data_IF_570774950229
#
_entry.id   IF_570774950229
#
_cell.length_a   1.000
_cell.length_b   1.000
_cell.length_c   1.000
_cell.angle_alpha   90.00
_cell.angle_beta   90.00
_cell.angle_gamma   90.00
#
_symmetry.space_group_name_H-M   'P 1'
#
loop_
_entity.id
_entity.type
_entity.pdbx_description
1 polymer ?
#
# COMPACT_ATOMS: atom_id res chain seq x y z
N UNK A 1 -7.84 -45.81 -7.39
CA UNK A 1 -6.68 -44.87 -7.07
C UNK A 1 -7.74 -43.43 -6.74
N UNK A 2 -8.22 -43.19 -5.28
CA UNK A 2 -8.73 -41.72 -5.03
C UNK A 2 -7.59 -40.93 -5.79
N UNK A 3 -7.90 -39.88 -6.87
CA UNK A 3 -7.32 -38.72 -7.34
C UNK A 3 -7.29 -37.76 -6.19
N UNK A 4 -6.14 -37.26 -5.36
CA UNK A 4 -6.01 -36.39 -4.34
C UNK A 4 -6.82 -35.16 -4.95
N UNK A 5 -8.08 -35.22 -4.64
CA UNK A 5 -8.42 -33.53 -4.81
C UNK A 5 -7.71 -32.47 -4.10
N UNK A 6 -7.54 -31.92 -5.15
CA UNK A 6 -6.74 -30.13 -4.56
C UNK A 6 -7.76 -29.97 -4.06
N UNK A 7 -7.39 -29.29 -3.15
CA UNK A 7 -7.78 -28.23 -2.18
C UNK A 7 -7.70 -26.62 -2.55
N UNK A 8 -9.10 -25.72 -2.30
CA UNK A 8 -8.69 -24.29 -2.31
C UNK A 8 -7.10 -23.58 -1.87
N UNK A 9 -6.60 -24.48 0.00
CA UNK A 9 -5.65 -23.79 0.39
C UNK A 9 -4.34 -24.78 -0.10
N UNK A 10 -3.95 -25.77 -0.69
CA UNK A 10 -3.34 -26.07 -1.37
C UNK A 10 -2.74 -25.63 -2.39
N UNK A 11 -3.99 -24.98 -3.18
CA UNK A 11 -4.03 -24.01 -4.57
C UNK A 11 -3.14 -22.42 -4.09
N UNK A 12 -3.53 -21.91 -2.88
CA UNK A 12 -3.55 -20.74 -2.84
C UNK A 12 -1.92 -20.91 -2.26
N UNK A 13 -1.86 -22.40 -1.80
CA UNK A 13 -0.11 -22.34 -0.46
C UNK A 13 0.87 -22.24 -2.09
N UNK A 14 0.59 -23.10 -3.18
CA UNK A 14 1.03 -23.09 -4.25
C UNK A 14 1.36 -21.21 -5.07
N UNK A 15 0.75 -21.15 -5.14
CA UNK A 15 0.46 -19.24 -5.73
C UNK A 15 1.21 -18.55 -4.88
N UNK A 16 1.00 -18.95 -3.63
CA UNK A 16 1.82 -18.08 -2.43
C UNK A 16 3.00 -17.88 -2.47
N UNK A 17 3.78 -19.59 -3.00
CA UNK A 17 5.31 -19.75 -3.09
C UNK A 17 5.48 -18.95 -4.31
N UNK A 18 4.77 -19.31 -5.62
CA UNK A 18 5.09 -18.71 -6.83
C UNK A 18 5.25 -17.07 -6.49
N UNK A 19 4.43 -16.67 -5.63
CA UNK A 19 4.57 -14.99 -5.80
C UNK A 19 6.17 -14.43 -4.98
N UNK A 20 6.48 -15.21 -3.79
CA UNK A 20 7.20 -15.10 -3.14
C UNK A 20 8.35 -15.22 -3.93
N UNK A 21 8.86 -15.67 -4.96
CA UNK A 21 10.03 -16.63 -5.82
C UNK A 21 10.04 -15.65 -6.75
N UNK A 22 8.66 -14.79 -7.33
CA UNK A 22 8.81 -13.84 -7.56
C UNK A 22 8.82 -12.59 -7.43
N UNK A 23 9.35 -12.63 -6.02
CA UNK A 23 9.66 -11.22 -5.04
C UNK A 23 8.42 -10.09 -4.66
N UNK A 24 7.17 -10.92 -4.83
CA UNK A 24 5.67 -10.02 -5.00
C UNK A 24 4.98 -10.14 -3.74
N UNK A 25 5.89 -9.87 -2.81
CA UNK A 25 5.54 -10.04 -1.45
C UNK A 25 4.32 -9.33 -0.94
N UNK A 26 4.08 -8.31 -1.43
CA UNK A 26 2.63 -7.73 -0.82
C UNK A 26 1.61 -7.71 -1.53
N UNK A 27 1.54 -8.67 -2.95
CA UNK A 27 0.20 -9.61 -3.36
C UNK A 27 0.30 -11.15 -2.54
N UNK A 28 1.43 -11.59 -2.19
CA UNK A 28 1.93 -13.21 -1.53
C UNK A 28 0.83 -12.60 0.01
N UNK A 29 1.10 -11.87 0.69
CA UNK A 29 0.39 -11.14 2.16
C UNK A 29 -1.07 -11.07 1.69
N UNK A 30 -1.61 -10.14 0.93
CA UNK A 30 -3.05 -10.45 0.57
C UNK A 30 -3.38 -11.75 0.31
N UNK A 31 -3.36 -12.77 -0.27
CA UNK A 31 -3.68 -14.04 -0.59
C UNK A 31 -3.59 -14.75 0.82
N UNK A 32 -2.50 -14.72 1.59
CA UNK A 32 -1.92 -15.29 2.78
C UNK A 32 -3.30 -14.98 3.70
N UNK A 33 -3.77 -13.39 3.62
CA UNK A 33 -4.92 -13.28 4.01
C UNK A 33 -6.25 -13.63 4.12
N UNK A 34 -6.42 -14.07 2.33
CA UNK A 34 -7.82 -14.09 2.21
C UNK A 34 -7.63 -15.77 2.34
N UNK A 35 -6.39 -16.44 2.43
CA UNK A 35 -6.93 -17.99 2.70
C UNK A 35 -7.03 -18.44 3.91
N UNK A 36 -6.11 -17.44 4.89
CA UNK A 36 -6.80 -17.57 6.21
C UNK A 36 -7.64 -17.31 6.58
N UNK A 37 -8.76 -16.06 6.00
CA UNK A 37 -9.95 -15.70 6.48
C UNK A 37 -10.60 -16.76 6.16
N UNK A 38 -10.48 -17.35 4.85
CA UNK A 38 -11.57 -18.35 4.37
C UNK A 38 -11.56 -19.99 5.23
N UNK A 39 -10.28 -20.14 5.35
CA UNK A 39 -10.20 -21.46 6.37
C UNK A 39 -10.73 -21.18 7.94
N UNK A 40 -10.45 -19.72 8.34
CA UNK A 40 -11.53 -19.63 9.31
C UNK A 40 -13.21 -19.84 9.07
N UNK A 41 -13.49 -19.52 7.82
CA UNK A 41 -14.85 -19.60 7.87
C UNK A 41 -15.37 -20.98 7.53
N UNK A 42 -14.26 -21.84 6.95
CA UNK A 42 -14.49 -23.68 6.85
C UNK A 42 -14.39 -23.74 8.40
N UNK A 43 -13.98 -23.38 9.31
CA UNK A 43 -13.14 -23.59 10.27
C UNK A 43 -11.84 -24.80 10.16
N UNK A 44 -11.07 -24.49 9.63
CA UNK A 44 -9.57 -25.02 9.11
C UNK A 44 -9.66 -26.61 8.77
N UNK A 45 -11.24 -26.75 7.75
CA UNK A 45 -11.51 -27.79 6.76
C UNK A 45 -11.24 -27.46 5.77
N UNK A 46 -10.50 -28.62 5.42
CA UNK A 46 -10.11 -28.74 3.60
C UNK A 46 -10.95 -28.33 2.61
N UNK A 47 -11.13 -27.15 1.46
CA UNK A 47 -11.92 -27.18 0.64
C UNK A 47 -11.84 -28.15 -0.08
N UNK A 48 -12.28 -28.91 -1.14
CA UNK A 48 -11.88 -29.35 -2.31
C UNK A 48 -12.66 -28.37 -3.47
N UNK A 49 -11.96 -28.09 -4.17
CA UNK A 49 -11.96 -26.38 -5.40
C UNK A 49 -13.31 -27.47 -6.10
N UNK A 50 -13.43 -28.32 -6.28
CA UNK A 50 -14.84 -28.84 -6.73
C UNK A 50 -16.32 -28.27 -6.34
N UNK A 51 -16.09 -28.13 -4.78
CA UNK A 51 -17.28 -27.78 -3.99
C UNK A 51 -17.22 -26.20 -3.91
N UNK A 52 -16.27 -25.38 -4.78
CA UNK A 52 -16.42 -23.85 -4.40
C UNK A 52 -17.93 -23.83 -5.45
N UNK A 53 -18.70 -22.91 -5.12
CA UNK A 53 -20.17 -22.78 -5.24
C UNK A 53 -20.36 -21.45 -5.43
N UNK A 54 -21.44 -20.80 -6.47
CA UNK A 54 -21.88 -19.65 -5.83
C UNK A 54 -22.72 -19.11 -4.37
N UNK A 55 -23.22 -20.58 -3.77
CA UNK A 55 -23.40 -20.12 -2.46
C UNK A 55 -22.58 -20.20 -1.46
N UNK A 56 -21.75 -21.34 -1.79
CA UNK A 56 -20.44 -20.86 -0.66
C UNK A 56 -19.66 -19.39 -0.61
N UNK A 57 -19.39 -19.29 -2.04
CA UNK A 57 -18.76 -18.21 -1.86
C UNK A 57 -19.65 -16.57 -1.45
N UNK A 58 -21.29 -16.64 -1.61
CA UNK A 58 -21.78 -15.87 -1.21
C UNK A 58 -21.84 -16.05 0.56
N UNK A 59 -21.52 -17.20 1.49
CA UNK A 59 -21.90 -17.46 2.44
C UNK A 59 -20.55 -16.79 3.07
N UNK A 60 -19.63 -16.81 2.17
CA UNK A 60 -18.61 -16.58 2.68
C UNK A 60 -18.49 -15.11 2.61
N UNK A 61 -18.74 -14.27 1.84
CA UNK A 61 -19.03 -12.77 1.71
C UNK A 61 -19.60 -12.19 3.01
N UNK A 62 -20.62 -12.85 3.49
CA UNK A 62 -21.86 -12.92 4.62
C UNK A 62 -20.38 -13.07 5.97
N UNK A 63 -20.15 -14.15 6.15
CA UNK A 63 -18.98 -14.66 6.97
C UNK A 63 -17.96 -13.00 7.34
N UNK A 64 -17.27 -12.80 6.20
CA UNK A 64 -16.35 -11.56 6.01
C UNK A 64 -17.50 -10.23 6.81
N UNK A 65 -18.51 -10.10 6.50
CA UNK A 65 -19.26 -8.88 6.43
C UNK A 65 -20.11 -8.95 8.61
N UNK A 66 -20.23 -10.16 8.65
CA UNK A 66 -20.16 -10.18 10.23
C UNK A 66 -19.15 -9.93 10.80
N UNK A 67 -17.86 -10.38 10.72
CA UNK A 67 -16.95 -10.01 10.75
C UNK A 67 -16.64 -8.41 10.99
N UNK A 68 -17.20 -7.50 10.56
CA UNK A 68 -17.36 -6.38 10.11
C UNK A 68 -16.16 -5.92 9.48
N UNK A 69 -15.43 -6.93 8.22
CA UNK A 69 -14.37 -6.29 7.14
C UNK A 69 -15.40 -5.58 6.21
N UNK A 70 -14.95 -4.05 5.84
CA UNK A 70 -14.81 -3.24 4.57
C UNK A 70 -15.52 -3.93 3.43
N UNK A 71 -16.53 -3.46 2.59
CA UNK A 71 -16.63 -4.12 1.27
C UNK A 71 -15.40 -3.80 0.34
N UNK A 72 -14.10 -3.11 0.80
CA UNK A 72 -13.23 -3.29 0.23
C UNK A 72 -12.47 -4.72 0.01
N UNK A 73 -12.22 -4.72 1.40
CA UNK A 73 -11.50 -6.01 1.91
C UNK A 73 -12.31 -7.14 1.57
N UNK A 74 -14.00 -7.47 1.48
CA UNK A 74 -14.36 -8.50 1.03
C UNK A 74 -14.00 -8.24 -0.56
N UNK A 75 -14.30 -7.65 -1.36
CA UNK A 75 -13.60 -7.68 -2.64
C UNK A 75 -12.45 -7.98 -2.97
N UNK A 76 -11.47 -7.86 -1.94
CA UNK A 76 -10.12 -8.32 -2.21
C UNK A 76 -9.94 -9.52 -1.86
N UNK A 77 -10.32 -9.93 -1.40
CA UNK A 77 -10.42 -11.16 -0.37
C UNK A 77 -10.95 -12.97 -2.01
N UNK A 78 -12.29 -11.92 -2.33
CA UNK A 78 -13.15 -12.87 -4.04
C UNK A 78 -12.30 -12.31 -4.53
N UNK A 79 -11.31 -11.39 -5.29
CA UNK A 79 -10.90 -11.41 -6.45
C UNK A 79 -9.33 -12.52 -6.10
N UNK A 80 -8.93 -12.80 -4.88
CA UNK A 80 -7.67 -13.10 -4.81
C UNK A 80 -8.24 -15.14 -4.86
N UNK A 81 -9.61 -15.35 -4.52
CA UNK A 81 -10.05 -16.42 -4.57
C UNK A 81 -10.38 -16.84 -6.14
N UNK A 82 -10.96 -15.59 -6.72
CA UNK A 82 -11.21 -15.86 -8.36
C UNK A 82 -10.04 -16.04 -8.86
N UNK A 83 -8.41 -15.29 -8.31
CA UNK A 83 -7.15 -15.43 -9.53
C UNK A 83 -6.71 -16.91 -8.82
N UNK A 84 -7.08 -17.30 -8.24
CA UNK A 84 -6.46 -18.53 -7.30
C UNK A 84 -7.24 -19.81 -8.06
N UNK A 85 -8.84 -19.63 -8.51
CA UNK A 85 -9.35 -20.32 -8.86
C UNK A 85 -9.06 -20.79 -10.43
N UNK A 86 -9.09 -19.40 -10.96
CA UNK A 86 -8.77 -19.72 -12.52
C UNK A 86 -7.50 -20.04 -12.28
N UNK A 87 -6.58 -19.96 -12.37
CA UNK A 87 -4.75 -20.77 -12.02
C UNK A 87 -5.63 -22.35 -12.59
N UNK A 88 -6.11 -22.69 -11.29
CA UNK A 88 -6.04 -24.04 -11.34
C UNK A 88 -7.37 -24.48 -12.37
N UNK A 89 -8.16 -23.87 -13.17
CA UNK A 89 -9.07 -24.06 -14.45
C UNK A 89 -8.21 -23.87 -15.59
N UNK A 90 -6.75 -22.83 -15.61
CA UNK A 90 -5.75 -23.03 -16.61
C UNK A 90 -5.14 -23.98 -16.71
N UNK A 91 -4.54 -24.67 -15.58
CA UNK A 91 -3.93 -25.64 -15.07
C UNK A 91 -4.45 -27.06 -15.52
N UNK A 92 -5.60 -26.96 -15.80
CA UNK A 92 -6.94 -28.11 -15.72
C UNK A 92 -7.04 -29.12 -14.56
N UNK A 93 -6.12 -28.95 -13.25
CA UNK A 93 -7.20 -29.10 -12.11
C UNK A 93 -8.62 -29.49 -11.88
N UNK A 94 -9.33 -28.39 -12.60
CA UNK A 94 -10.96 -28.08 -11.79
C UNK A 94 -11.19 -27.71 -13.48
N UNK A 95 -12.63 -27.94 -14.23
CA UNK A 95 -13.70 -27.48 -14.65
C UNK A 95 -14.12 -26.12 -14.10
N UNK A 96 -13.90 -25.26 -15.34
CA UNK A 96 -14.65 -24.25 -15.23
C UNK A 96 -15.90 -24.32 -15.07
N UNK A 97 -16.61 -23.72 -14.11
CA UNK A 97 -18.09 -23.22 -13.39
C UNK A 97 -18.17 -21.37 -14.10
N UNK A 98 -19.21 -21.56 -14.83
CA UNK A 98 -19.80 -20.42 -15.56
C UNK A 98 -20.28 -19.54 -14.53
N UNK A 99 -20.12 -18.64 -14.52
CA UNK A 99 -21.29 -17.30 -13.23
C UNK A 99 -20.37 -17.72 -12.01
N UNK A 100 -19.60 -18.53 -11.65
CA UNK A 100 -18.86 -18.60 -9.89
C UNK A 100 -18.96 -17.66 -9.23
N UNK A 101 -18.74 -16.17 -9.62
CA UNK A 101 -18.76 -15.70 -9.26
C UNK A 101 -19.05 -14.14 -9.01
N UNK A 102 -20.64 -14.16 -9.84
CA UNK A 102 -21.49 -13.64 -10.36
C UNK A 102 -22.44 -12.61 -9.07
N UNK A 103 -22.21 -13.21 -8.04
CA UNK A 103 -23.37 -12.80 -6.88
C UNK A 103 -22.35 -12.36 -5.87
N UNK A 104 -21.24 -12.63 -5.65
CA UNK A 104 -20.29 -11.39 -4.62
C UNK A 104 -19.63 -10.35 -5.05
N UNK A 105 -19.62 -9.90 -4.33
CA UNK A 105 -18.98 -8.41 -4.71
C UNK A 105 -17.70 -8.42 -4.69
N UNK A 106 -17.02 -7.81 -6.11
CA UNK A 106 -16.09 -7.48 -6.65
C UNK A 106 -15.95 -6.09 -6.97
N UNK A 107 -16.67 -5.35 -6.41
CA UNK A 107 -16.37 -3.73 -7.04
C UNK A 107 -15.09 -3.00 -5.76
N UNK A 108 -15.44 -1.64 -5.91
CA UNK A 108 -14.79 -0.79 -5.28
C UNK A 108 -15.65 0.55 -4.84
N UNK A 109 -15.09 0.80 -3.40
CA UNK A 109 -16.36 1.64 -2.66
C UNK A 109 -15.30 2.96 -2.54
N UNK A 110 -15.42 3.66 -2.86
CA UNK A 110 -14.88 5.14 -1.88
C UNK A 110 -15.44 6.09 -1.39
N UNK A 111 -15.64 6.24 -0.32
CA UNK A 111 -16.59 6.22 0.67
C UNK A 111 -16.41 7.69 1.97
N UNK A 112 -15.19 7.97 1.49
CA UNK A 112 -14.39 9.05 2.36
C UNK A 112 -13.44 9.59 1.37
N UNK A 113 -13.93 11.29 1.75
CA UNK A 113 -12.59 12.09 0.95
C UNK A 113 -11.15 12.08 1.31
N UNK A 114 -10.55 11.68 0.84
CA UNK A 114 -8.89 11.67 1.56
C UNK A 114 -7.78 12.63 1.84
N UNK A 115 -8.38 14.26 0.65
CA UNK A 115 -7.57 15.03 0.47
C UNK A 115 -7.72 16.08 1.35
N UNK A 116 -6.85 16.42 2.43
CA UNK A 116 -7.04 17.52 2.63
C UNK A 116 -7.27 18.50 2.23
N UNK A 117 -7.92 19.78 3.03
CA UNK A 117 -7.91 21.24 2.72
C UNK A 117 -6.82 21.43 2.26
N UNK A 118 -6.56 22.67 1.32
CA UNK A 118 -5.87 23.63 1.02
C UNK A 118 -5.14 24.17 2.09
N UNK A 119 -5.45 25.05 2.85
CA UNK A 119 -5.04 25.84 4.41
C UNK A 119 -4.44 24.42 5.18
N UNK A 120 -4.89 23.35 5.46
CA UNK A 120 -4.68 22.53 6.59
C UNK A 120 -3.17 22.42 5.46
N UNK A 121 -2.90 21.79 4.56
CA UNK A 121 -1.59 21.43 3.69
C UNK A 121 -0.79 22.71 3.45
N UNK A 122 -1.09 23.86 3.45
CA UNK A 122 -0.66 24.81 3.77
C UNK A 122 -0.35 25.40 5.13
N UNK A 123 -0.63 25.04 6.06
CA UNK A 123 -0.32 25.25 7.45
C UNK A 123 0.91 24.17 7.54
N UNK A 124 0.58 22.93 7.10
CA UNK A 124 2.03 22.16 7.28
C UNK A 124 3.03 22.35 6.83
N UNK A 125 3.06 22.81 5.78
CA UNK A 125 4.14 23.19 4.64
C UNK A 125 4.96 24.68 5.24
N UNK A 126 4.09 25.83 6.17
CA UNK A 126 5.26 26.64 6.31
C UNK A 126 5.40 26.74 7.88
N UNK A 127 4.70 25.65 8.63
CA UNK A 127 5.46 25.35 9.80
C UNK A 127 6.60 24.25 9.63
N UNK A 128 6.60 23.60 8.79
CA UNK A 128 7.97 22.76 8.33
C UNK A 128 8.99 23.80 8.04
N UNK A 129 9.03 24.48 6.92
CA UNK A 129 9.92 25.14 6.38
C UNK A 129 10.51 26.52 7.69
N UNK A 130 9.20 26.90 8.54
CA UNK A 130 9.83 27.30 9.72
C UNK A 130 10.54 26.51 10.38
N UNK A 131 10.80 25.39 10.90
CA UNK A 131 11.19 24.51 11.52
C UNK A 131 12.51 23.94 11.25
N UNK A 132 12.94 24.19 9.67
CA UNK A 132 14.26 24.06 9.08
C UNK A 132 15.28 25.00 9.14
N UNK A 133 14.59 26.57 9.75
CA UNK A 133 15.89 27.42 9.83
C UNK A 133 16.50 27.44 11.18
N UNK A 134 15.68 26.42 12.16
CA UNK A 134 16.42 26.56 13.64
C UNK A 134 17.52 26.01 13.46
N UNK A 135 17.75 25.13 12.59
CA UNK A 135 19.63 24.43 12.29
C UNK A 135 19.81 23.42 13.24
N UNK A 136 18.69 22.65 14.49
CA UNK A 136 18.87 21.78 14.79
C UNK A 136 18.45 20.64 14.23
N UNK A 137 18.73 19.17 14.62
CA UNK A 137 18.37 17.93 14.18
C UNK A 137 16.86 18.04 14.67
N UNK A 138 16.18 17.64 14.01
CA UNK A 138 14.88 17.42 14.18
C UNK A 138 14.66 15.99 14.79
N UNK A 139 13.67 16.32 15.65
CA UNK A 139 12.73 15.40 16.72
C UNK A 139 12.10 14.45 15.88
N UNK A 140 11.58 13.27 16.31
CA UNK A 140 10.69 12.03 15.70
C UNK A 140 9.54 13.06 15.27
N UNK A 141 9.10 13.92 16.05
CA UNK A 141 7.73 14.61 15.77
C UNK A 141 7.89 15.62 14.10
N UNK A 142 9.08 16.40 14.31
CA UNK A 142 9.07 17.18 13.01
C UNK A 142 10.16 16.14 11.76
N UNK A 143 10.75 15.29 12.23
CA UNK A 143 10.43 14.06 11.25
C UNK A 143 9.51 13.71 10.39
N UNK A 144 8.61 13.02 11.05
CA UNK A 144 7.30 12.88 11.06
C UNK A 144 6.13 13.90 9.64
N UNK A 145 6.52 14.92 10.47
CA UNK A 145 6.01 15.95 9.37
C UNK A 145 6.67 16.42 8.39
N UNK A 146 8.42 16.75 8.29
CA UNK A 146 8.99 16.56 6.96
C UNK A 146 8.64 15.69 6.08
N UNK A 147 8.84 14.50 6.56
CA UNK A 147 8.26 13.15 5.28
C UNK A 147 6.98 13.54 4.55
N UNK A 148 6.17 13.74 5.68
CA UNK A 148 4.35 13.79 4.84
C UNK A 148 4.70 15.10 3.89
N UNK A 149 5.21 15.91 4.25
CA UNK A 149 5.01 17.48 3.02
C UNK A 149 6.26 17.06 2.09
N UNK A 150 6.96 16.21 2.68
CA UNK A 150 8.37 15.76 1.05
C UNK A 150 7.50 14.97 0.11
N UNK A 151 6.57 13.98 0.80
CA UNK A 151 5.18 12.94 0.41
C UNK A 151 4.63 14.00 -0.79
N UNK A 152 3.90 14.95 -0.20
CA UNK A 152 3.21 16.15 -1.21
C UNK A 152 3.89 16.79 -2.39
N UNK A 153 5.06 17.39 -1.82
CA UNK A 153 6.00 18.22 -2.59
C UNK A 153 6.34 17.24 -3.90
N UNK A 154 6.78 15.82 -3.55
CA UNK A 154 7.34 14.83 -4.40
C UNK A 154 6.03 14.59 -5.26
N UNK A 155 4.91 15.23 -5.96
CA UNK A 155 4.16 14.88 -6.36
C UNK A 155 3.19 13.72 -6.37
N UNK A 156 3.08 13.84 -4.70
CA UNK A 156 2.37 12.84 -3.82
C UNK A 156 2.92 11.78 -4.10
N UNK A 157 3.98 11.19 -4.25
CA UNK A 157 5.03 10.02 -3.85
C UNK A 157 4.71 8.92 -2.71
N UNK A 158 3.71 8.00 -2.99
CA UNK A 158 3.38 7.29 -2.03
C UNK A 158 4.87 6.46 -0.96
N UNK A 159 4.84 6.06 -0.23
CA UNK A 159 5.57 5.97 1.33
C UNK A 159 6.46 4.60 0.61
N UNK A 160 5.75 3.78 -0.24
CA UNK A 160 6.35 2.22 -0.77
C UNK A 160 7.46 3.07 -1.47
N UNK A 161 7.15 3.49 -2.56
CA UNK A 161 8.41 4.09 -3.71
C UNK A 161 8.98 5.22 -2.83
N UNK A 162 8.46 5.98 -1.60
CA UNK A 162 9.81 7.24 -0.97
C UNK A 162 10.50 5.99 -0.11
N UNK A 163 10.39 4.89 0.59
CA UNK A 163 10.73 3.85 1.47
C UNK A 163 12.21 3.24 0.60
N UNK A 164 11.77 2.89 -0.73
CA UNK A 164 12.58 2.40 -1.79
C UNK A 164 13.62 3.50 -2.56
N UNK A 165 13.22 4.77 -2.34
CA UNK A 165 14.47 5.34 -3.33
C UNK A 165 15.78 4.95 -2.77
N UNK A 166 17.03 5.41 -3.36
CA UNK A 166 18.59 5.35 -3.82
C UNK A 166 19.06 6.08 -3.51
N UNK A 167 19.66 6.44 -3.15
CA UNK A 167 21.34 7.65 -2.65
C UNK A 167 21.24 8.32 -4.87
N UNK A 168 21.20 7.11 -5.64
CA UNK A 168 21.48 7.51 -6.68
C UNK A 168 19.97 8.08 -7.88
N UNK A 169 18.93 8.14 -7.25
CA UNK A 169 18.03 8.31 -7.97
C UNK A 169 17.80 9.68 -7.88
N UNK A 170 18.47 10.68 -6.76
CA UNK A 170 18.51 11.92 -6.56
C UNK A 170 19.86 12.48 -7.11
N UNK A 171 19.89 13.14 -8.65
CA UNK A 171 21.11 14.09 -8.94
C UNK A 171 20.96 15.51 -9.21
N UNK A 172 22.09 16.09 -8.56
CA UNK A 172 21.46 17.83 -8.41
C UNK A 172 20.36 18.04 -7.24
N UNK A 173 19.24 18.65 -8.14
CA UNK A 173 17.86 18.91 -7.53
C UNK A 173 16.88 18.03 -8.19
N UNK A 174 17.21 16.86 -9.02
CA UNK A 174 16.24 16.14 -9.80
C UNK A 174 16.44 14.75 -9.10
N UNK A 175 15.03 14.21 -9.07
CA UNK A 175 14.80 12.93 -8.58
C UNK A 175 14.50 11.99 -9.52
N UNK A 176 14.87 10.94 -9.88
CA UNK A 176 14.17 10.52 -10.99
C UNK A 176 13.79 8.81 -10.51
N UNK A 177 12.71 8.33 -10.67
CA UNK A 177 12.33 7.08 -10.30
C UNK A 177 11.61 5.98 -10.58
N UNK A 178 11.29 4.80 -10.63
CA UNK A 178 10.32 4.25 -11.23
C UNK A 178 9.29 3.49 -9.99
N UNK A 179 8.22 3.88 -10.50
CA UNK A 179 6.94 3.22 -9.38
C UNK A 179 6.38 1.75 -9.37
N UNK A 180 7.07 1.21 -7.93
CA UNK A 180 6.95 0.15 -7.67
C UNK A 180 5.93 -0.82 -8.07
N UNK A 181 4.81 -0.02 -8.21
CA UNK A 181 3.46 -0.77 -8.31
C UNK A 181 2.72 -0.75 -9.94
N UNK A 182 3.31 -0.01 -10.45
CA UNK A 182 3.24 0.00 -12.29
C UNK A 182 4.58 0.21 -13.37
N UNK A 183 5.76 0.23 -12.57
CA UNK A 183 6.85 0.53 -13.28
C UNK A 183 7.02 1.44 -14.25
N UNK A 184 6.05 2.50 -14.40
CA UNK A 184 6.31 3.50 -15.07
C UNK A 184 7.66 4.70 -14.27
N UNK A 185 8.02 5.14 -15.16
CA UNK A 185 9.66 6.52 -14.82
C UNK A 185 8.64 7.57 -14.45
N UNK A 186 9.38 7.94 -12.99
CA UNK A 186 8.72 9.49 -12.83
C UNK A 186 9.94 10.29 -12.42
N UNK A 187 10.05 11.45 -12.76
CA UNK A 187 11.33 12.64 -12.94
C UNK A 187 10.88 13.60 -12.39
N UNK A 188 10.80 14.37 -10.90
CA UNK A 188 10.38 15.15 -9.78
C UNK A 188 11.74 15.98 -9.66
N UNK A 189 11.55 17.85 -10.33
CA UNK A 189 12.04 18.42 -9.69
C UNK A 189 11.79 19.04 -8.44
N UNK A 190 12.89 19.37 -7.71
CA UNK A 190 13.04 19.20 -6.15
C UNK A 190 12.97 21.33 -6.30
N UNK A 191 12.05 21.56 -5.20
CA UNK A 191 12.54 22.95 -4.90
C UNK A 191 14.02 23.14 -4.02
N UNK A 192 13.99 24.19 -3.37
CA UNK A 192 15.24 24.79 -2.16
C UNK A 192 14.97 23.90 -1.31
N UNK A 193 13.36 24.60 -0.82
CA UNK A 193 12.90 23.70 0.18
C UNK A 193 12.89 22.64 0.70
N UNK A 194 12.34 21.59 -0.90
CA UNK A 194 12.05 20.13 -0.55
C UNK A 194 13.92 19.54 -1.04
N UNK A 195 14.73 20.20 -1.29
CA UNK A 195 16.16 19.76 -1.24
C UNK A 195 16.52 19.96 0.10
N UNK A 196 16.13 20.62 1.13
CA UNK A 196 16.85 21.08 2.75
C UNK A 196 15.90 20.10 3.41
N UNK A 197 15.04 19.91 3.31
CA UNK A 197 14.09 18.50 4.23
C UNK A 197 14.75 17.27 3.56
N UNK A 198 14.84 17.05 2.03
CA UNK A 198 16.09 15.98 2.12
C UNK A 198 17.14 15.60 2.87
N UNK A 199 17.93 16.60 2.87
CA UNK A 199 19.46 16.86 3.19
C UNK A 199 19.10 16.37 5.21
N UNK A 200 17.85 17.11 5.68
CA UNK A 200 17.73 16.58 6.86
C UNK A 200 17.36 15.46 7.48
N UNK A 201 16.81 14.60 6.35
CA UNK A 201 16.23 13.45 6.98
C UNK A 201 17.18 12.00 5.88
N UNK A 202 17.61 12.72 5.17
CA UNK A 202 18.34 11.60 4.85
C UNK A 202 19.21 10.49 5.40
N UNK A 203 19.32 9.27 4.78
CA UNK A 203 20.26 8.27 5.41
C UNK A 203 22.08 8.85 5.33
N UNK A 204 22.68 8.88 6.75
CA UNK A 204 23.97 9.40 6.89
C UNK A 204 24.68 7.89 6.48
N UNK A 205 24.39 6.67 7.01
CA UNK A 205 24.99 5.71 6.78
C UNK A 205 25.35 5.67 5.05
N UNK A 206 26.84 5.64 4.56
CA UNK A 206 27.61 5.59 3.80
C UNK A 206 27.34 4.67 2.94
N UNK A 207 27.06 3.04 3.24
CA UNK A 207 27.16 2.14 3.24
C UNK A 207 25.59 1.50 2.57
N UNK A 208 24.49 1.86 3.23
CA UNK A 208 23.15 2.05 2.92
C UNK A 208 22.97 2.62 1.18
N UNK A 209 22.25 1.70 0.59
CA UNK A 209 22.24 2.11 -0.88
C UNK A 209 20.72 3.35 -0.57
N UNK A 210 19.76 2.96 0.57
CA UNK A 210 18.95 3.82 0.66
C UNK A 210 19.24 5.27 0.82
N UNK A 211 17.91 6.25 0.18
CA UNK A 211 18.09 7.74 0.12
C UNK A 211 17.61 7.90 1.88
N UNK A 212 16.52 7.42 2.32
CA UNK A 212 16.08 7.32 3.85
C UNK A 212 16.32 6.03 4.34
N UNK A 213 16.35 6.54 5.79
CA UNK A 213 17.11 5.47 6.87
C UNK A 213 15.78 4.71 7.06
N UNK A 214 14.90 4.53 5.88
CA UNK A 214 13.55 3.49 6.69
C UNK A 214 13.67 1.74 6.02
N UNK A 215 14.71 1.01 4.75
CA UNK A 215 15.00 0.52 5.20
C UNK A 215 16.59 0.14 5.25
N UNK A 216 16.94 -1.01 5.78
CA UNK A 216 18.07 -1.94 5.90
C UNK A 216 18.68 -2.60 4.85
N UNK A 217 17.22 -4.17 4.97
CA UNK A 217 18.06 -4.97 4.53
C UNK A 217 17.68 -5.01 2.41
N UNK A 218 18.52 -5.74 1.75
CA UNK A 218 18.56 -5.65 0.12
C UNK A 218 16.82 -5.71 -0.37
N UNK A 219 17.14 -4.62 -1.32
CA UNK A 219 15.66 -4.55 -2.24
C UNK A 219 15.27 -6.24 -2.68
N UNK A 220 14.16 -6.23 -2.59
CA UNK A 220 13.36 -7.18 -2.98
C UNK A 220 13.66 -8.63 -1.93
N UNK A 221 13.86 -8.68 -1.07
CA UNK A 221 14.27 -9.28 -0.02
C UNK A 221 13.05 -9.30 0.71
N UNK A 222 12.55 -10.38 1.51
CA UNK A 222 11.44 -10.35 2.21
C UNK A 222 11.50 -9.83 3.72
N UNK A 223 12.97 -9.30 4.04
CA UNK A 223 13.22 -8.66 5.26
C UNK A 223 12.66 -7.55 4.97
N UNK A 224 13.34 -6.53 3.62
CA UNK A 224 13.13 -5.22 3.12
C UNK A 224 11.41 -5.04 3.37
N UNK A 225 10.17 -6.20 2.72
CA UNK A 225 9.44 -6.02 2.66
C UNK A 225 8.86 -6.01 4.12
N UNK A 226 9.23 -6.55 5.30
CA UNK A 226 8.56 -6.71 6.48
C UNK A 226 9.65 -5.48 7.48
N UNK A 227 10.48 -4.87 6.62
CA UNK A 227 10.87 -3.48 7.34
C UNK A 227 9.98 -2.04 7.01
N UNK A 228 9.99 -2.16 5.27
CA UNK A 228 8.36 -1.51 4.97
C UNK A 228 7.09 -1.45 5.37
N UNK A 229 6.60 -2.75 6.04
CA UNK A 229 5.25 -2.93 6.39
C UNK A 229 5.10 -2.26 8.26
N UNK A 230 6.35 -2.61 8.66
CA UNK A 230 6.66 -1.63 10.00
C UNK A 230 6.86 -0.37 9.78
N UNK A 231 7.24 -0.05 9.09
CA UNK A 231 7.78 1.59 9.29
C UNK A 231 6.29 2.13 8.51
N UNK A 232 5.67 1.39 7.41
CA UNK A 232 4.45 2.15 7.14
C UNK A 232 2.89 2.38 8.75
N UNK A 233 2.81 0.83 9.21
CA UNK A 233 2.51 1.22 10.65
C UNK A 233 2.82 2.18 11.38
N UNK A 234 3.96 2.28 11.89
CA UNK A 234 4.41 3.30 12.63
C UNK A 234 4.53 4.98 12.33
N UNK A 235 4.44 4.57 10.82
CA UNK A 235 4.78 6.23 10.42
C UNK A 235 3.24 6.53 10.18
N UNK A 236 1.72 5.84 10.24
CA UNK A 236 0.69 6.27 10.17
C UNK A 236 0.53 6.38 11.32
N UNK A 237 0.81 5.72 12.48
CA UNK A 237 0.33 6.22 14.19
C UNK A 237 1.15 7.11 14.31
N UNK A 238 2.11 7.49 13.86
CA UNK A 238 2.93 8.90 14.34
C UNK A 238 2.28 10.21 13.48
N UNK A 239 1.21 9.68 12.52
CA UNK A 239 0.65 10.96 11.29
C UNK A 239 -0.75 11.28 12.35
N UNK A 240 -1.60 9.92 12.92
CA UNK A 240 -2.26 9.73 13.78
C UNK A 240 -2.49 10.78 14.76
N UNK A 241 -1.51 10.95 15.80
CA UNK A 241 -0.61 11.97 16.87
C UNK A 241 -0.09 13.15 16.06
N UNK A 242 0.58 13.18 15.46
CA UNK A 242 0.98 14.68 14.85
C UNK A 242 -1.09 15.30 14.69
N UNK A 243 -1.56 14.33 13.94
CA UNK A 243 -3.09 15.01 13.03
C UNK A 243 -3.70 15.63 14.89
N UNK A 244 -3.69 15.06 15.93
CA UNK A 244 -4.80 15.02 16.74
C UNK A 244 -3.66 16.59 17.43
N UNK A 245 -2.47 16.57 17.63
CA UNK A 245 -1.61 17.65 18.76
C UNK A 245 -1.91 19.21 17.26
N UNK A 246 -2.12 18.94 16.31
CA UNK A 246 -2.66 19.71 15.34
C UNK A 246 -4.30 20.11 15.37
N UNK A 247 -4.80 19.47 15.73
CA UNK A 247 -6.36 20.01 15.67
C UNK A 247 -7.12 19.43 14.85
N UNK A 248 -6.08 18.46 13.90
CA UNK A 248 -7.28 18.31 12.39
C UNK A 248 -7.99 17.76 12.09
N UNK A 249 -8.99 18.32 11.77
CA UNK A 249 -10.23 17.74 11.49
C UNK A 249 -10.31 16.44 10.13
N UNK A 250 -9.41 16.63 9.39
CA UNK A 250 -8.81 15.44 8.28
C UNK A 250 -8.17 14.31 8.86
N UNK A 251 -7.97 13.26 8.60
CA UNK A 251 -7.64 12.32 8.79
C UNK A 251 -5.88 12.64 7.92
N UNK A 252 -4.51 12.49 8.93
CA UNK A 252 -3.71 12.32 8.35
C UNK A 252 -3.15 10.64 7.98
N UNK A 253 -2.48 10.33 6.91
CA UNK A 253 -2.46 9.45 6.43
C UNK A 253 -1.31 9.33 5.20
N UNK A 254 -0.59 8.37 5.27
CA UNK A 254 0.14 8.35 3.23
C UNK A 254 0.11 8.66 2.79
N UNK A 255 -2.08 7.92 2.86
CA UNK A 255 -2.64 8.21 1.22
C UNK A 255 -3.04 9.48 1.14
N UNK A 256 -3.06 10.84 2.23
CA UNK A 256 -3.87 11.68 2.16
C UNK A 256 -2.84 12.95 1.34
N UNK A 257 -1.60 12.56 1.56
CA UNK A 257 -0.67 13.18 0.86
C UNK A 257 -0.49 13.30 -0.30
N UNK A 258 -1.17 12.29 -1.17
CA UNK A 258 -1.08 11.78 -2.54
C UNK A 258 -2.49 11.83 -2.97
N UNK A 259 -3.70 12.11 -2.14
CA UNK A 259 -4.80 12.53 -2.66
C UNK A 259 -4.66 13.98 -2.37
N UNK A 260 -4.34 14.66 -1.35
CA UNK A 260 -4.10 16.23 -1.68
C UNK A 260 -3.50 16.88 -2.45
N UNK A 261 -2.53 16.05 -3.14
CA UNK A 261 -1.27 16.27 -4.21
C UNK A 261 -2.37 16.40 -5.53
N UNK A 262 -3.40 15.16 -5.54
CA UNK A 262 -3.72 15.03 -7.02
C UNK A 262 -4.78 16.26 -7.37
N UNK A 263 -5.45 16.28 -5.64
CA UNK A 263 -6.91 17.07 -5.60
C UNK A 263 -6.61 18.34 -5.99
N UNK A 264 -5.54 18.67 -5.71
CA UNK A 264 -5.18 20.43 -5.89
C UNK A 264 -4.59 20.63 -7.22
N UNK A 265 -3.99 19.49 -7.74
CA UNK A 265 -3.10 19.44 -9.46
C UNK A 265 -4.94 19.76 -10.32
N UNK A 266 -5.39 18.76 -9.73
CA UNK A 266 -7.29 19.02 -10.77
C UNK A 266 -7.35 20.03 -10.51
N UNK A 267 -7.67 20.82 -9.22
CA UNK A 267 -8.57 22.00 -9.34
C UNK A 267 -7.61 23.43 -9.97
N UNK A 268 -6.30 23.00 -10.18
CA UNK A 268 -5.35 24.14 -10.92
C UNK A 268 -5.23 24.00 -12.48
N UNK A 269 -5.40 22.42 -13.03
CA UNK A 269 -5.03 21.98 -14.17
C UNK A 269 -6.64 21.67 -15.08
N UNK A 270 -7.81 21.62 -14.11
CA UNK A 270 -8.89 21.52 -14.95
C UNK A 270 -8.78 23.43 -15.91
N UNK A 271 -9.28 23.11 -16.88
CA UNK A 271 -9.92 24.39 -17.03
C UNK A 271 -11.32 24.31 -16.84
N UNK A 272 -11.15 25.82 -16.25
CA UNK A 272 -12.69 26.35 -15.49
C UNK A 272 -14.13 26.15 -16.73
N UNK A 273 -15.22 25.74 -16.30
CA UNK A 273 -16.41 25.19 -17.09
C UNK A 273 -16.93 26.94 -17.69
#
# INVERSE_FOLDING_TARGET
>A
MSRNEITLQEMFSSVIGELREGGRWGTAHIYQSAVNAFSAFTKWQPMPMRKLSPTVLKRFENFLRQRNCSWNTVSTYIKAIRSVYNRAVDRKMVRYVPRLFEHVYTGTRTDRKKALEASDIGCLVRETEMSLQDGQSPNTRQKTKIFFVLMFMLRGIPFVDLAYLHKRDLQGNTLSYRRRKTGRALTVSLTPEAMQMVRMIANKDKDSPYLFPILQSEEGSEAAYREYQSALRAFNQRLAVLRQCLGMQSALSTYAARHTWATICLLYTSPSP
#
